data_IF_832118408530
#
_entry.id   IF_832118408530
#
_cell.length_a   1.000
_cell.length_b   1.000
_cell.length_c   1.000
_cell.angle_alpha   90.00
_cell.angle_beta   90.00
_cell.angle_gamma   90.00
#
_symmetry.space_group_name_H-M   'P 1'
#
loop_
_entity.id
_entity.type
_entity.pdbx_description
1 polymer ?
#
# COMPACT_ATOMS: atom_id res chain seq x y z
N UNK A 1 -6.65 16.34 -6.57
CA UNK A 1 -5.90 15.78 -7.49
C UNK A 1 -4.75 16.67 -7.27
N UNK A 2 -3.45 15.71 -7.96
CA UNK A 2 -2.07 16.62 -7.36
C UNK A 2 -1.96 17.62 -8.52
N UNK A 3 -0.94 18.54 -7.55
CA UNK A 3 -0.39 19.51 -8.52
C UNK A 3 1.18 19.62 -9.10
N UNK A 4 1.72 19.25 -8.32
CA UNK A 4 3.22 19.87 -8.29
C UNK A 4 3.97 18.33 -7.90
N UNK A 5 4.86 17.96 -7.73
CA UNK A 5 6.20 17.30 -7.22
C UNK A 5 7.44 17.90 -6.67
N UNK A 6 8.34 17.90 -5.83
CA UNK A 6 9.70 18.30 -5.34
C UNK A 6 10.58 17.21 -4.78
N UNK A 7 11.39 17.48 -5.39
CA UNK A 7 12.68 15.92 -5.04
C UNK A 7 13.18 16.30 -3.53
N UNK A 8 13.48 15.39 -3.01
CA UNK A 8 14.58 15.90 -1.98
C UNK A 8 15.57 14.38 -2.63
N UNK A 9 16.81 14.54 -2.78
CA UNK A 9 17.91 13.63 -2.96
C UNK A 9 18.89 13.82 -1.88
N UNK A 10 19.06 12.73 -0.88
CA UNK A 10 20.37 12.95 0.10
C UNK A 10 20.91 11.65 -0.75
N UNK A 11 22.60 12.24 -1.10
CA UNK A 11 23.13 11.49 -2.12
C UNK A 11 24.80 10.59 -1.79
N UNK A 12 25.33 9.95 -1.34
CA UNK A 12 26.68 9.84 -0.82
C UNK A 12 27.80 9.91 -2.17
N UNK A 13 28.15 11.41 -2.26
CA UNK A 13 28.88 11.25 -3.37
C UNK A 13 30.26 11.07 -3.72
N UNK A 14 30.92 10.39 -2.49
CA UNK A 14 32.34 9.92 -2.79
C UNK A 14 32.01 8.62 -3.02
N UNK A 15 30.75 7.70 -2.68
CA UNK A 15 30.73 6.07 -2.80
C UNK A 15 29.76 5.87 -4.23
N UNK A 16 29.57 6.89 -4.18
CA UNK A 16 27.70 6.24 -5.69
C UNK A 16 27.89 7.53 -6.66
N UNK A 17 28.38 7.14 -8.21
CA UNK A 17 28.13 8.09 -9.57
C UNK A 17 27.54 9.02 -9.58
N UNK A 18 27.62 10.06 -10.20
CA UNK A 18 26.51 10.89 -10.11
C UNK A 18 25.29 10.51 -11.60
N UNK A 19 25.80 9.33 -12.36
CA UNK A 19 25.30 8.97 -13.43
C UNK A 19 23.71 8.02 -12.74
N UNK A 20 23.97 7.18 -11.41
CA UNK A 20 22.87 6.59 -10.52
C UNK A 20 22.00 8.12 -9.86
N UNK A 21 22.57 8.89 -9.49
CA UNK A 21 21.60 9.74 -9.05
C UNK A 21 20.41 10.27 -9.96
N UNK A 22 21.09 10.39 -11.31
CA UNK A 22 20.15 10.91 -12.76
C UNK A 22 19.68 9.93 -12.86
N UNK A 23 19.79 8.84 -12.88
CA UNK A 23 18.59 7.63 -13.01
C UNK A 23 17.33 7.72 -12.11
N UNK A 24 17.52 7.85 -10.88
CA UNK A 24 16.98 7.84 -9.35
C UNK A 24 15.95 9.42 -10.06
N UNK A 25 16.51 10.16 -10.16
CA UNK A 25 15.56 11.49 -10.71
C UNK A 25 15.11 11.44 -11.48
N UNK A 26 15.45 10.45 -12.88
CA UNK A 26 14.28 10.13 -13.90
C UNK A 26 13.05 9.19 -13.90
N UNK A 27 13.23 8.36 -12.80
CA UNK A 27 12.74 7.44 -12.07
C UNK A 27 11.37 8.51 -11.83
N UNK A 28 11.68 9.53 -10.65
CA UNK A 28 10.41 10.24 -9.83
C UNK A 28 10.08 11.44 -11.02
N UNK A 29 10.84 11.58 -12.19
CA UNK A 29 10.28 12.77 -13.03
C UNK A 29 9.14 11.61 -13.84
N UNK A 30 9.34 10.16 -14.32
CA UNK A 30 8.49 9.46 -15.35
C UNK A 30 7.28 9.12 -14.22
N UNK A 31 7.35 8.96 -13.32
CA UNK A 31 6.09 9.13 -12.59
C UNK A 31 5.13 10.40 -12.53
N UNK A 32 5.52 11.56 -12.10
CA UNK A 32 5.27 12.49 -12.02
C UNK A 32 4.52 12.85 -13.40
N UNK A 33 5.12 12.63 -14.67
CA UNK A 33 4.72 12.69 -16.29
C UNK A 33 3.52 11.59 -16.10
N UNK A 34 3.78 10.47 -15.92
CA UNK A 34 2.23 9.57 -16.10
C UNK A 34 1.12 10.06 -14.60
N UNK A 35 1.37 10.94 -13.52
CA UNK A 35 0.08 11.60 -13.11
C UNK A 35 -0.07 12.69 -13.53
N UNK A 36 0.85 13.45 -14.48
CA UNK A 36 0.04 14.71 -15.55
C UNK A 36 0.89 15.63 -14.70
N UNK A 37 1.75 15.90 -13.54
CA UNK A 37 1.91 16.59 -12.96
C UNK A 37 3.90 17.63 -13.73
N UNK A 38 4.37 18.63 -13.08
CA UNK A 38 5.59 18.94 -13.27
C UNK A 38 6.79 18.52 -11.57
N UNK A 39 7.44 17.64 -12.17
CA UNK A 39 8.47 17.91 -10.88
C UNK A 39 9.23 18.95 -11.06
N UNK A 40 8.83 19.94 -9.88
CA UNK A 40 8.67 21.38 -10.11
C UNK A 40 10.65 21.97 -9.59
N UNK A 41 11.42 21.02 -9.14
CA UNK A 41 12.61 20.84 -8.63
C UNK A 41 12.99 20.41 -7.18
N UNK A 42 13.44 20.96 -6.73
CA UNK A 42 14.03 20.26 -4.95
C UNK A 42 14.99 20.51 -4.73
N UNK A 43 15.85 19.76 -3.69
CA UNK A 43 16.59 19.83 -2.65
C UNK A 43 17.56 18.95 -2.87
N UNK A 44 19.12 19.07 -2.76
CA UNK A 44 19.95 17.73 -3.03
C UNK A 44 20.98 18.13 -1.71
N UNK A 45 21.48 17.36 -0.90
CA UNK A 45 22.51 17.22 0.20
C UNK A 45 23.64 16.28 0.14
N UNK A 46 24.60 15.88 0.43
CA UNK A 46 25.57 15.04 0.70
C UNK A 46 25.16 14.65 2.43
N UNK A 47 25.24 12.81 2.06
CA UNK A 47 24.64 12.18 2.84
C UNK A 47 25.29 10.82 2.74
N UNK A 48 25.36 9.85 4.11
CA UNK A 48 25.93 8.46 4.16
C UNK A 48 25.47 7.56 3.43
N UNK A 49 24.15 7.41 3.14
CA UNK A 49 23.02 6.20 2.32
C UNK A 49 22.12 7.14 1.12
N UNK A 50 22.06 6.55 0.19
CA UNK A 50 21.22 7.28 -0.84
C UNK A 50 20.18 7.54 -0.47
N UNK A 51 19.45 8.52 -0.24
CA UNK A 51 17.60 8.68 0.10
C UNK A 51 17.15 9.27 -0.98
N UNK A 52 15.92 8.96 -1.83
CA UNK A 52 15.31 10.12 -2.29
C UNK A 52 13.91 9.98 -1.82
N UNK A 53 13.14 10.90 -2.25
CA UNK A 53 11.85 11.18 -2.36
C UNK A 53 10.85 12.56 -3.09
N UNK A 54 9.70 12.67 -3.05
CA UNK A 54 8.75 13.20 -3.41
C UNK A 54 7.99 13.68 -2.44
N UNK A 55 8.38 15.14 -2.30
CA UNK A 55 6.96 15.56 -1.90
C UNK A 55 5.72 16.35 -2.82
N UNK A 56 4.77 15.84 -2.49
CA UNK A 56 3.48 15.97 -3.51
C UNK A 56 3.04 16.80 -3.29
N UNK A 57 2.31 17.82 -3.70
CA UNK A 57 1.26 18.99 -3.28
C UNK A 57 0.06 18.70 -4.09
N UNK A 58 -1.18 18.69 -3.68
CA UNK A 58 -2.18 18.68 -4.38
C UNK A 58 -3.49 19.54 -3.96
N UNK A 59 -4.78 19.07 -4.16
CA UNK A 59 -5.89 19.89 -3.50
C UNK A 59 -7.19 18.84 -4.25
N UNK A 60 -8.02 18.91 -2.47
CA UNK A 60 -9.26 18.36 -2.23
C UNK A 60 -10.76 19.11 -2.01
N UNK A 61 -11.59 18.55 -2.77
CA UNK A 61 -12.61 19.42 -2.12
C UNK A 61 -12.76 18.92 -0.41
N UNK A 62 -13.04 19.39 0.28
CA UNK A 62 -13.28 19.02 1.25
C UNK A 62 -14.02 17.98 1.76
N UNK A 63 -15.66 17.76 0.79
CA UNK A 63 -16.46 16.72 1.39
C UNK A 63 -15.96 15.53 0.39
N UNK A 64 -14.91 15.47 -0.54
CA UNK A 64 -14.40 14.30 -1.06
C UNK A 64 -12.96 14.05 0.07
N UNK A 65 -12.69 14.52 0.80
CA UNK A 65 -11.66 14.29 1.32
C UNK A 65 -11.94 12.61 2.46
N UNK A 66 -11.15 11.31 1.75
CA UNK A 66 -10.89 10.77 2.85
C UNK A 66 -10.35 10.06 3.82
N UNK A 67 -10.98 10.54 4.82
CA UNK A 67 -9.63 10.03 6.27
C UNK A 67 -9.54 8.31 5.97
N UNK A 68 -8.12 7.88 6.96
CA UNK A 68 -8.41 6.26 7.59
C UNK A 68 -9.25 5.85 8.62
N UNK A 69 -10.20 6.92 9.29
CA UNK A 69 -10.04 7.20 10.76
C UNK A 69 -12.21 7.12 10.51
N UNK A 70 -12.71 7.17 9.43
CA UNK A 70 -14.02 7.48 9.07
C UNK A 70 -14.66 6.43 8.48
N UNK A 71 -14.43 5.27 8.75
CA UNK A 71 -14.99 3.62 8.33
C UNK A 71 -15.99 3.69 9.53
N UNK A 72 -17.37 2.90 8.59
CA UNK A 72 -18.97 2.72 10.04
C UNK A 72 -18.75 1.59 9.48
N UNK A 73 -19.75 1.35 10.47
CA UNK A 73 -20.38 -0.74 10.44
C UNK A 73 -20.82 -0.51 9.12
N UNK A 74 -20.59 -2.21 9.09
CA UNK A 74 -21.28 -2.69 7.96
C UNK A 74 -20.24 -2.80 6.27
N UNK A 75 -19.56 -1.59 6.35
CA UNK A 75 -18.19 -1.15 5.47
C UNK A 75 -17.66 -2.56 4.99
N UNK A 76 -17.63 -2.77 3.66
CA UNK A 76 -16.95 -3.94 3.18
C UNK A 76 -15.61 -3.30 2.86
N UNK A 77 -14.38 -3.96 3.04
CA UNK A 77 -12.97 -3.69 2.76
C UNK A 77 -12.94 -3.92 1.39
N UNK A 78 -12.01 -3.36 0.56
CA UNK A 78 -11.13 -4.00 -0.77
C UNK A 78 -9.60 -3.34 -0.93
N UNK A 79 -9.06 -4.00 -1.48
CA UNK A 79 -7.49 -4.05 -1.86
C UNK A 79 -7.00 -3.39 -3.45
N UNK A 80 -6.61 -2.50 -3.53
CA UNK A 80 -6.46 -1.97 -5.15
C UNK A 80 -5.41 -2.83 -5.49
N UNK A 81 -4.42 -3.29 -5.03
CA UNK A 81 -3.54 -4.04 -5.48
C UNK A 81 -3.31 -5.01 -4.59
N UNK A 82 -2.12 -5.99 -5.23
CA UNK A 82 -2.02 -7.69 -4.03
C UNK A 82 -0.86 -7.29 -3.43
N UNK A 83 -0.35 -7.87 -2.50
CA UNK A 83 0.03 -7.98 -1.24
C UNK A 83 2.00 -8.69 -1.74
N UNK A 84 2.60 -8.68 -1.42
CA UNK A 84 3.96 -9.42 -1.77
C UNK A 84 5.13 -8.90 -2.27
N UNK A 85 5.20 -7.43 -2.05
CA UNK A 85 6.15 -6.81 -2.84
C UNK A 85 7.54 -6.78 -2.09
N UNK A 86 7.48 -6.89 -0.77
CA UNK A 86 8.70 -7.46 0.33
C UNK A 86 8.82 -8.15 0.32
N UNK A 87 8.09 -9.08 -0.09
CA UNK A 87 8.59 -10.53 0.11
C UNK A 87 9.59 -10.95 -1.75
N UNK A 88 8.81 -10.31 -2.20
CA UNK A 88 9.59 -10.42 -3.77
C UNK A 88 10.70 -9.93 -3.53
N UNK A 89 11.10 -8.78 -3.41
CA UNK A 89 12.54 -7.74 -2.42
C UNK A 89 13.47 -8.86 -2.28
N UNK A 90 12.83 -9.28 -1.13
CA UNK A 90 13.60 -10.64 -0.01
C UNK A 90 13.92 -11.27 -1.06
N UNK A 91 13.42 -12.56 -1.54
CA UNK A 91 13.83 -13.47 -2.97
C UNK A 91 14.29 -13.00 -3.92
N UNK A 92 14.38 -11.59 -4.26
CA UNK A 92 15.82 -10.75 -5.52
C UNK A 92 16.83 -10.56 -4.48
N UNK A 93 16.76 -9.91 -3.68
CA UNK A 93 17.86 -9.63 -2.33
C UNK A 93 18.62 -11.48 -1.99
N UNK A 94 17.79 -12.56 -1.79
CA UNK A 94 18.79 -13.66 -1.36
C UNK A 94 19.30 -14.43 -2.55
N UNK A 95 18.48 -14.23 -3.59
CA UNK A 95 18.80 -14.98 -5.07
C UNK A 95 17.91 -15.84 -5.03
N UNK A 96 17.04 -15.92 -4.83
CA UNK A 96 16.04 -16.98 -5.09
C UNK A 96 14.65 -16.45 -5.95
N UNK A 97 14.65 -15.07 -6.42
CA UNK A 97 13.68 -14.74 -7.20
C UNK A 97 13.72 -15.67 -8.72
N UNK A 98 12.76 -16.50 -9.10
CA UNK A 98 11.89 -17.14 -10.17
C UNK A 98 12.95 -16.07 -11.71
N UNK A 99 13.30 -17.14 -12.40
CA UNK A 99 13.39 -15.67 -14.09
C UNK A 99 12.00 -15.66 -14.33
N UNK A 100 10.83 -16.35 -13.99
CA UNK A 100 9.56 -15.18 -14.59
C UNK A 100 8.73 -14.39 -14.13
N UNK A 101 9.53 -14.28 -12.62
CA UNK A 101 8.82 -13.08 -11.72
C UNK A 101 10.37 -11.56 -11.53
N UNK A 102 10.73 -12.26 -12.25
CA UNK A 102 12.29 -10.81 -12.73
C UNK A 102 11.18 -9.52 -12.66
N UNK A 103 11.22 -8.07 -12.49
CA UNK A 103 10.62 -7.47 -12.87
C UNK A 103 9.00 -7.55 -11.98
N UNK A 104 8.38 -8.07 -11.64
CA UNK A 104 7.29 -8.46 -11.23
C UNK A 104 6.74 -7.18 -9.81
N UNK A 105 8.07 -6.97 -8.95
CA UNK A 105 7.88 -6.21 -8.58
C UNK A 105 8.29 -4.27 -8.36
N UNK A 106 8.78 -4.41 -9.41
CA UNK A 106 8.92 -3.40 -9.73
C UNK A 106 7.75 -2.61 -10.61
N UNK A 107 6.81 -3.53 -11.58
CA UNK A 107 6.25 -3.21 -12.23
C UNK A 107 4.59 -2.67 -11.48
N UNK A 108 4.41 -3.37 -10.03
CA UNK A 108 3.38 -3.31 -9.08
C UNK A 108 4.06 -1.73 -8.72
N UNK A 109 5.22 -1.88 -8.15
CA UNK A 109 5.75 0.15 -7.31
C UNK A 109 5.47 0.91 -8.33
N UNK A 110 5.77 0.76 -9.91
CA UNK A 110 5.15 1.54 -10.61
C UNK A 110 4.42 2.29 -11.08
N UNK A 111 3.03 1.56 -10.25
CA UNK A 111 1.62 1.31 -10.56
C UNK A 111 1.23 2.52 -10.03
N UNK A 112 0.55 3.18 -10.29
CA UNK A 112 0.19 4.49 -9.57
C UNK A 112 -1.16 4.05 -9.00
N UNK A 113 -1.66 4.86 -7.56
CA UNK A 113 -2.94 4.62 -7.05
C UNK A 113 -3.63 5.64 -7.01
N UNK A 114 -3.87 5.91 -8.43
CA UNK A 114 -4.27 7.27 -9.39
C UNK A 114 -5.87 6.88 -8.94
N UNK A 115 -6.91 5.76 -9.18
CA UNK A 115 -7.77 5.07 -8.75
C UNK A 115 -8.45 6.05 -7.39
N UNK A 116 -7.79 6.19 -6.58
CA UNK A 116 -8.23 6.81 -5.46
C UNK A 116 -8.95 8.25 -5.33
N UNK A 117 -7.94 9.04 -7.02
CA UNK A 117 -8.73 10.20 -6.94
C UNK A 117 -10.40 9.82 -7.78
N UNK A 118 -10.70 8.66 -7.67
CA UNK A 118 -12.14 8.83 -8.63
C UNK A 118 -13.14 8.39 -7.32
N UNK A 119 -12.54 7.45 -6.37
CA UNK A 119 -13.04 6.66 -5.49
C UNK A 119 -13.12 7.55 -4.49
N UNK A 120 -12.25 8.44 -4.22
CA UNK A 120 -12.46 9.73 -3.35
C UNK A 120 -13.86 10.55 -3.51
N UNK A 121 -14.40 10.46 -4.91
CA UNK A 121 -15.86 11.13 -4.94
C UNK A 121 -17.11 10.60 -4.88
N UNK A 122 -16.94 9.27 -4.69
CA UNK A 122 -18.13 8.43 -4.37
C UNK A 122 -18.32 8.62 -2.53
N UNK A 123 -19.75 8.63 -2.89
CA UNK A 123 -20.57 8.63 -1.44
C UNK A 123 -20.50 7.65 -0.27
N UNK A 124 -20.57 6.48 -0.97
CA UNK A 124 -20.63 5.57 -0.18
C UNK A 124 -19.09 5.03 0.01
N UNK A 125 -17.62 5.27 -0.40
CA UNK A 125 -16.33 5.19 -0.05
C UNK A 125 -16.59 6.02 1.64
N UNK A 126 -16.24 5.40 2.61
CA UNK A 126 -16.53 6.35 3.81
C UNK A 126 -14.92 6.70 4.31
N UNK A 127 -13.87 5.62 4.36
CA UNK A 127 -12.08 5.82 4.73
C UNK A 127 -11.54 5.25 3.62
N UNK A 128 -10.39 5.84 3.39
CA UNK A 128 -9.21 5.13 2.47
C UNK A 128 -7.93 5.45 2.99
N UNK A 129 -6.82 4.47 2.88
CA UNK A 129 -5.80 4.91 2.99
C UNK A 129 -4.85 3.95 2.08
N UNK A 130 -3.23 4.21 1.59
CA UNK A 130 -2.58 3.16 1.36
C UNK A 130 -1.78 2.18 2.23
N UNK A 131 -1.55 0.88 1.48
CA UNK A 131 -0.65 0.26 2.37
C UNK A 131 0.85 0.22 1.65
N UNK A 132 1.40 0.82 3.00
CA UNK A 132 2.44 0.80 3.04
C UNK A 132 3.34 -0.45 3.60
N UNK A 133 4.57 0.65 4.67
CA UNK A 133 5.69 -0.02 5.53
C UNK A 133 4.91 -1.00 6.37
N UNK A 134 3.96 -0.54 7.15
CA UNK A 134 3.68 -1.11 7.82
C UNK A 134 2.45 -3.02 7.78
N UNK A 135 2.43 -2.72 6.21
CA UNK A 135 1.69 -4.00 5.61
C UNK A 135 0.63 -3.70 6.25
N UNK A 136 -0.48 -4.49 4.98
CA UNK A 136 -1.85 -4.90 5.25
C UNK A 136 -2.42 -4.69 6.54
N UNK A 137 -2.09 -5.36 7.92
CA UNK A 137 -2.69 -5.66 9.19
C UNK A 137 -2.48 -4.04 10.21
N UNK A 138 -1.55 -3.55 9.68
CA UNK A 138 -1.36 -1.80 10.74
C UNK A 138 -1.93 -0.94 9.81
N UNK A 139 -2.48 -0.83 8.43
CA UNK A 139 -3.26 -0.26 7.83
C UNK A 139 -4.36 -0.23 8.41
N UNK A 140 -4.99 -1.49 8.14
CA UNK A 140 -6.52 -2.13 9.10
C UNK A 140 -6.60 -1.76 10.40
N UNK A 141 -5.49 -1.76 11.02
CA UNK A 141 -5.58 -1.50 12.68
C UNK A 141 -5.94 -0.34 13.12
N UNK A 142 -4.88 0.71 11.68
CA UNK A 142 -5.39 2.03 12.45
C UNK A 142 -6.42 2.55 11.87
N UNK A 143 -7.30 1.83 10.87
CA UNK A 143 -8.48 1.82 9.80
C UNK A 143 -9.56 1.68 11.13
N UNK A 144 -9.60 0.38 11.08
CA UNK A 144 -10.09 -0.22 12.91
C UNK A 144 -10.24 0.67 13.74
N UNK A 145 -8.99 1.25 14.52
CA UNK A 145 -9.03 1.62 16.08
C UNK A 145 -9.48 3.19 15.69
N UNK A 146 -9.25 3.81 14.49
CA UNK A 146 -9.77 5.31 14.50
C UNK A 146 -10.80 5.46 14.42
N UNK A 147 -11.60 4.47 14.05
CA UNK A 147 -13.22 4.27 13.59
C UNK A 147 -13.82 3.58 14.72
N UNK A 148 -13.27 3.22 15.73
CA UNK A 148 -13.52 2.35 16.94
C UNK A 148 -14.37 1.09 16.82
N UNK A 149 -14.02 0.31 15.81
CA UNK A 149 -14.50 -0.78 14.93
C UNK A 149 -13.77 -2.12 14.96
N UNK A 150 -14.18 -3.15 14.36
CA UNK A 150 -13.29 -4.19 14.44
C UNK A 150 -13.78 -4.61 12.78
N UNK A 151 -12.40 -5.04 12.57
CA UNK A 151 -12.07 -5.59 11.05
C UNK A 151 -11.88 -7.00 10.74
N UNK A 152 -13.11 -7.57 10.00
CA UNK A 152 -13.13 -9.25 9.88
C UNK A 152 -12.63 -9.19 8.45
N UNK A 153 -11.31 -9.77 8.65
CA UNK A 153 -10.36 -9.69 7.46
C UNK A 153 -10.39 -11.38 6.39
N UNK A 154 -11.18 -11.56 5.84
CA UNK A 154 -10.90 -13.08 5.25
C UNK A 154 -8.81 -13.13 4.50
N UNK A 155 -8.77 -13.95 4.91
CA UNK A 155 -6.78 -14.24 4.75
C UNK A 155 -7.53 -14.99 3.26
N UNK A 156 -8.30 -15.95 2.84
CA UNK A 156 -7.91 -16.49 1.67
C UNK A 156 -8.96 -15.29 0.52
N UNK A 157 -9.29 -14.34 0.92
CA UNK A 157 -9.68 -13.37 -0.10
C UNK A 157 -8.77 -12.50 -0.21
N UNK A 158 -7.73 -12.21 0.38
CA UNK A 158 -6.57 -11.21 0.04
C UNK A 158 -5.73 -11.33 -1.30
N UNK A 159 -5.90 -10.51 -1.85
CA UNK A 159 -5.01 -10.80 -3.28
C UNK A 159 -3.79 -11.09 -3.15
N UNK A 160 -2.86 -11.63 -3.50
CA UNK A 160 -1.17 -11.66 -3.73
C UNK A 160 -0.88 -11.72 -4.92
N UNK A 161 0.49 -11.35 -5.01
CA UNK A 161 1.56 -11.40 -6.53
C UNK A 161 1.96 -12.47 -6.69
N UNK A 162 1.56 -13.12 -7.97
CA UNK A 162 2.51 -14.70 -8.07
C UNK A 162 3.33 -14.76 -7.32
N UNK A 163 3.60 -16.28 -7.27
CA UNK A 163 4.49 -16.54 -6.33
C UNK A 163 4.70 -16.48 -4.84
N UNK A 164 4.30 -15.70 -4.38
CA UNK A 164 4.04 -15.05 -3.22
C UNK A 164 4.31 -16.60 -1.70
N UNK A 165 3.55 -16.79 -2.31
CA UNK A 165 3.06 -18.21 -1.22
C UNK A 165 4.30 -19.44 -1.47
N UNK A 166 4.63 -19.64 -2.29
CA UNK A 166 6.22 -20.44 -3.00
C UNK A 166 7.58 -19.17 -1.83
N UNK A 167 7.71 -17.99 -2.05
CA UNK A 167 8.51 -17.74 -1.31
C UNK A 167 8.64 -17.80 0.21
N UNK A 168 7.34 -17.07 0.45
CA UNK A 168 7.40 -17.79 2.49
C UNK A 168 7.76 -19.01 2.39
N UNK A 169 7.13 -19.71 1.80
CA UNK A 169 7.77 -21.32 2.06
C UNK A 169 9.07 -21.48 1.76
N UNK A 170 9.98 -21.20 1.18
CA UNK A 170 11.19 -20.58 0.50
C UNK A 170 12.07 -19.48 2.03
N UNK A 171 11.30 -19.38 2.85
CA UNK A 171 11.61 -18.26 3.99
C UNK A 171 11.93 -16.76 3.68
N UNK A 172 11.17 -16.13 2.00
CA UNK A 172 11.74 -15.03 2.02
C UNK A 172 11.45 -14.16 2.52
N UNK A 173 11.03 -14.09 4.29
CA UNK A 173 10.17 -13.56 4.78
C UNK A 173 11.25 -11.76 5.19
N UNK A 174 11.11 -10.68 4.95
CA UNK A 174 11.17 -9.59 5.00
C UNK A 174 11.29 -9.56 6.91
N UNK A 175 13.07 -8.92 7.07
CA UNK A 175 12.93 -8.46 8.49
C UNK A 175 11.68 -7.55 8.99
N UNK A 176 11.38 -6.37 8.43
CA UNK A 176 10.43 -5.40 8.75
C UNK A 176 9.03 -6.20 9.35
N UNK A 177 8.74 -7.35 8.57
CA UNK A 177 7.24 -8.40 9.07
C UNK A 177 7.15 -8.70 10.53
N UNK A 178 8.47 -8.83 11.15
CA UNK A 178 8.27 -9.29 12.36
C UNK A 178 8.06 -7.98 13.53
N UNK A 179 8.76 -6.81 12.80
CA UNK A 179 9.06 -5.81 13.86
C UNK A 179 7.30 -5.30 13.45
N UNK A 180 7.03 -5.11 12.42
CA UNK A 180 5.41 -4.51 12.04
C UNK A 180 4.58 -5.45 13.04
N UNK A 181 4.64 -6.56 12.79
CA UNK A 181 4.01 -7.87 14.18
C UNK A 181 3.99 -7.22 15.24
N UNK A 182 5.37 -7.03 15.93
CA UNK A 182 5.60 -6.90 17.49
C UNK A 182 5.17 -5.21 17.97
N UNK A 183 4.96 -4.38 16.88
CA UNK A 183 4.69 -2.97 16.89
C UNK A 183 2.55 -2.71 17.17
N UNK A 184 2.29 -3.56 16.44
CA UNK A 184 0.66 -3.74 17.01
C UNK A 184 0.44 -4.77 16.71
N UNK A 185 0.57 -5.90 17.24
CA UNK A 185 0.02 -7.51 17.11
C UNK A 185 -1.00 -7.71 18.67
N UNK A 186 -0.53 -6.73 19.08
CA UNK A 186 -1.33 -7.25 20.53
C UNK A 186 -2.82 -6.33 20.16
N UNK A 187 -3.23 -5.85 19.33
CA UNK A 187 -4.38 -5.58 18.66
C UNK A 187 -5.44 -6.28 17.87
N UNK A 188 -4.37 -7.27 17.15
CA UNK A 188 -5.06 -8.60 16.50
C UNK A 188 -5.34 -9.92 17.19
N UNK A 189 -6.24 -10.16 16.84
CA UNK A 189 -6.57 -11.45 17.51
C UNK A 189 -5.60 -12.63 17.45
N UNK A 190 -5.47 -13.60 18.09
CA UNK A 190 -4.76 -14.42 17.64
C UNK A 190 -4.18 -15.36 15.99
N UNK A 191 -3.16 -15.06 15.35
CA UNK A 191 -2.81 -15.53 13.97
C UNK A 191 -1.85 -16.67 13.77
N UNK A 192 -1.94 -17.22 12.86
CA UNK A 192 -0.86 -17.93 12.61
C UNK A 192 0.78 -17.16 11.99
N UNK A 193 1.54 -18.27 11.72
CA UNK A 193 3.04 -17.23 11.14
C UNK A 193 2.71 -17.08 9.81
N UNK A 194 1.81 -17.96 8.91
CA UNK A 194 1.57 -17.84 7.84
C UNK A 194 0.98 -16.71 7.66
N UNK A 195 -0.05 -16.35 8.64
CA UNK A 195 -0.98 -14.81 8.37
C UNK A 195 0.03 -13.73 8.85
N UNK A 196 0.65 -14.36 9.26
CA UNK A 196 1.46 -12.74 10.09
C UNK A 196 2.72 -12.38 8.32
N UNK A 197 3.06 -13.65 8.01
CA UNK A 197 4.27 -13.01 7.05
C UNK A 197 3.77 -12.90 5.79
N UNK A 198 2.72 -12.85 5.58
CA UNK A 198 2.02 -12.35 4.18
C UNK A 198 1.03 -11.06 4.53
N UNK A 199 0.57 -10.48 5.55
CA UNK A 199 -0.48 -9.75 6.23
C UNK A 199 0.27 -8.44 6.79
N UNK A 200 1.87 -8.97 7.52
CA UNK A 200 2.23 -7.72 7.75
C UNK A 200 3.63 -7.71 6.74
N UNK A 201 3.66 -8.02 5.81
CA UNK A 201 4.39 -7.61 4.71
C UNK A 201 4.77 -6.06 4.30
N UNK A 202 5.84 -5.74 4.27
CA UNK A 202 5.76 -4.12 4.62
C UNK A 202 5.91 -3.85 2.53
N UNK A 203 4.94 -3.13 2.24
CA UNK A 203 4.75 -2.48 0.82
C UNK A 203 5.31 -1.54 0.14
N UNK A 204 5.76 -1.51 -0.11
CA UNK A 204 6.63 -0.08 -1.79
C UNK A 204 5.20 0.18 -2.54
N UNK A 205 4.98 1.18 -1.97
CA UNK A 205 3.95 1.65 -3.46
C UNK A 205 2.59 0.71 -3.39
N UNK A 206 2.30 -0.21 -2.41
CA UNK A 206 1.15 -0.31 -2.41
C UNK A 206 -0.26 0.05 -2.83
N UNK A 207 -1.16 -1.13 -2.20
CA UNK A 207 -2.68 -0.64 -2.81
C UNK A 207 -3.33 0.48 -1.87
N UNK A 208 -4.24 0.70 -2.15
CA UNK A 208 -5.11 1.27 -1.66
C UNK A 208 -6.53 0.60 -0.77
N UNK A 209 -6.43 0.54 0.59
CA UNK A 209 -7.34 -0.08 1.33
C UNK A 209 -8.64 0.68 1.42
N UNK A 210 -9.96 0.49 0.99
CA UNK A 210 -10.74 0.93 0.90
C UNK A 210 -12.24 0.49 1.73
N UNK A 211 -12.73 1.14 2.50
CA UNK A 211 -13.98 0.55 3.19
C UNK A 211 -15.17 1.46 2.03
N UNK A 212 -16.14 0.38 2.02
CA UNK A 212 -17.26 0.97 1.17
C UNK A 212 -18.56 0.17 2.24
N UNK A 213 -19.71 1.50 2.26
CA UNK A 213 -21.28 1.32 2.54
C UNK A 213 -21.52 0.23 1.41
N UNK A 214 -22.04 -0.89 1.97
CA UNK A 214 -22.93 -1.57 1.55
C UNK A 214 -23.94 -0.81 0.16
N UNK A 215 -24.53 0.33 0.46
CA UNK A 215 -25.58 0.99 -0.43
C UNK A 215 -24.16 1.45 -1.37
N UNK A 216 -23.10 1.95 -1.47
CA UNK A 216 -22.31 2.23 -2.57
C UNK A 216 -21.22 1.39 -3.13
N UNK A 217 -21.50 0.16 -2.94
CA UNK A 217 -20.65 -1.11 -3.26
C UNK A 217 -20.72 -1.50 -4.93
N UNK A 218 -21.72 -1.27 -5.16
CA UNK A 218 -22.93 -1.52 -6.90
C UNK A 218 -22.07 -0.19 -7.56
N UNK A 219 -22.00 1.36 -7.28
CA UNK A 219 -21.28 2.11 -7.73
C UNK A 219 -19.92 1.89 -7.25
N UNK A 220 -19.17 1.96 -6.63
CA UNK A 220 -17.64 1.95 -6.57
C UNK A 220 -17.02 0.57 -7.62
N UNK A 221 -18.15 -0.71 -7.37
CA UNK A 221 -17.49 -1.92 -8.18
C UNK A 221 -17.33 -0.92 -9.39
N UNK A 222 -18.53 -0.67 -9.86
CA UNK A 222 -18.90 0.08 -11.94
C UNK A 222 -17.74 0.90 -11.76
N UNK A 223 -17.08 1.46 -10.94
CA UNK A 223 -16.16 3.00 -11.23
C UNK A 223 -14.79 1.73 -10.95
N UNK A 224 -14.25 0.90 -10.03
CA UNK A 224 -13.21 0.03 -10.52
C UNK A 224 -12.78 -0.49 -11.70
N UNK A 225 -14.10 -1.17 -12.12
CA UNK A 225 -14.20 -1.96 -13.55
C UNK A 225 -13.58 -1.22 -14.38
N UNK A 226 -14.05 0.54 -14.50
CA UNK A 226 -14.06 1.17 -15.68
C UNK A 226 -12.57 1.45 -15.54
N UNK A 227 -12.28 1.55 -14.08
CA UNK A 227 -10.35 1.86 -14.17
C UNK A 227 -9.89 0.54 -14.22
N UNK A 228 -10.27 -0.50 -15.19
CA UNK A 228 -9.38 -1.76 -15.43
C UNK A 228 -9.03 -2.61 -14.29
N UNK A 229 -9.63 -2.30 -12.85
CA UNK A 229 -9.64 -3.09 -11.51
C UNK A 229 -10.91 -3.99 -11.31
N UNK A 230 -10.36 -5.38 -11.35
CA UNK A 230 -11.53 -6.15 -10.94
C UNK A 230 -11.12 -6.27 -9.50
N UNK A 231 -12.50 -5.78 -8.65
CA UNK A 231 -11.83 -6.14 -7.16
C UNK A 231 -12.81 -7.16 -6.40
N UNK A 232 -12.76 -7.75 -5.92
CA UNK A 232 -13.53 -8.33 -4.73
C UNK A 232 -13.10 -7.75 -3.06
N UNK A 233 -14.70 -7.96 -2.09
CA UNK A 233 -13.96 -7.91 -0.91
C UNK A 233 -13.36 -8.92 -0.05
N UNK A 234 -12.19 -8.27 0.92
CA UNK A 234 -10.98 -8.56 1.25
C UNK A 234 -11.68 -8.61 2.79
N UNK A 235 -12.81 -8.62 3.55
CA UNK A 235 -13.56 -8.15 4.51
C UNK A 235 -14.60 -7.31 4.82
N UNK A 236 -14.91 -7.30 6.23
CA UNK A 236 -16.02 -5.99 6.43
C UNK A 236 -15.69 -5.81 7.95
N UNK A 237 -15.94 -4.20 8.37
CA UNK A 237 -16.09 -3.84 9.40
C UNK A 237 -17.68 -3.82 10.42
N UNK A 238 -17.16 -3.98 11.31
CA UNK A 238 -18.37 -4.74 12.41
C UNK A 238 -17.88 -3.80 13.59
N UNK A 239 -19.59 -3.85 14.48
CA UNK A 239 -19.16 -3.09 15.75
C UNK A 239 -17.93 -3.43 16.71
N UNK A 240 -17.18 -2.58 17.51
CA UNK A 240 -16.07 -2.86 18.04
C UNK A 240 -16.34 -4.11 18.96
N UNK A 241 -15.65 -5.06 18.87
CA UNK A 241 -15.06 -6.25 19.93
C UNK A 241 -13.69 -6.35 20.64
N UNK A 242 -12.91 -7.68 21.05
CA UNK A 242 -11.97 -7.30 21.67
C UNK A 242 -11.02 -6.68 21.36
N UNK A 243 -10.62 -7.13 19.85
CA UNK A 243 -9.50 -6.82 19.17
C UNK A 243 -10.09 -6.17 18.07
N UNK A 244 -8.77 -5.34 17.49
CA UNK A 244 -9.02 -3.93 16.50
C UNK A 244 -9.22 -5.17 14.84
N UNK A 245 -8.87 -6.03 14.42
CA UNK A 245 -8.15 -6.88 13.49
C UNK A 245 -8.82 -8.43 14.44
N UNK A 246 -9.57 -8.93 13.65
CA UNK A 246 -9.68 -10.50 13.38
C UNK A 246 -9.37 -10.96 12.12
N UNK A 247 -8.66 -12.13 11.59
CA UNK A 247 -8.37 -12.58 10.80
C UNK A 247 -9.01 -14.08 10.92
N UNK A 248 -9.85 -14.65 9.60
CA UNK A 248 -10.73 -15.64 9.19
C UNK A 248 -10.20 -16.71 8.27
#
# INVERSE_FOLDING_TARGET
DPLMAIAILGWPINLLPPEVAREVIRGGRAVCDAAGIPLAGGHSIDAPEPIFGLAVTGVVEKRHMKRNDSATVGCRLYLSKPLGIGILTTAEKKAKLRPEDVGLACEWMCTLNKPGSRFGKLAGVTAMTDVTGFGLLGHLVEMADGANLTAQLDYAAVPRLPGVDYYLAEGCVPGGTLRNFDSYGEKIAPITDAQRDLLCDPQTSGGLLVAVTPEGEAEFLAVAAELGLNLAPIGQLVARQTYAVEVM
#
